data_IF_305741475798
#
_entry.id   IF_305741475798
#
_cell.length_a   1.000
_cell.length_b   1.000
_cell.length_c   1.000
_cell.angle_alpha   90.00
_cell.angle_beta   90.00
_cell.angle_gamma   90.00
#
_symmetry.space_group_name_H-M   'P 1'
#
loop_
_entity.id
_entity.type
_entity.pdbx_description
1 polymer ?
#
# COMPACT_ATOMS: atom_id res chain seq x y z
N UNK A 1 14.13 -73.40 -26.71
CA UNK A 1 15.56 -72.60 -26.46
C UNK A 1 15.07 -71.71 -27.53
N UNK A 2 16.01 -70.49 -26.91
CA UNK A 2 15.54 -69.08 -27.80
C UNK A 2 14.67 -68.47 -28.66
N UNK A 3 14.18 -67.29 -27.97
CA UNK A 3 14.59 -65.74 -27.99
C UNK A 3 14.51 -65.48 -29.11
N UNK A 4 13.54 -63.92 -29.17
CA UNK A 4 14.03 -62.76 -29.93
C UNK A 4 13.08 -61.78 -29.67
N UNK A 5 13.19 -60.56 -28.89
CA UNK A 5 12.90 -59.40 -28.93
C UNK A 5 11.65 -58.66 -30.28
N UNK A 6 10.96 -57.57 -29.50
CA UNK A 6 11.11 -55.99 -30.34
C UNK A 6 9.95 -55.37 -29.05
N UNK A 7 10.74 -54.21 -28.64
CA UNK A 7 11.00 -52.81 -28.16
C UNK A 7 10.02 -52.29 -28.35
N UNK A 8 9.17 -50.96 -27.28
CA UNK A 8 8.15 -49.78 -27.32
C UNK A 8 6.97 -49.78 -26.61
N UNK A 9 6.42 -48.94 -26.46
CA UNK A 9 6.82 -47.68 -25.69
C UNK A 9 6.24 -47.25 -24.21
N UNK A 10 6.74 -46.66 -23.70
CA UNK A 10 6.43 -46.63 -22.28
C UNK A 10 5.98 -44.81 -22.10
N UNK A 11 4.84 -45.22 -21.54
CA UNK A 11 3.38 -43.74 -20.94
C UNK A 11 3.43 -43.71 -19.95
N UNK A 12 4.36 -43.39 -19.32
CA UNK A 12 4.27 -43.01 -17.78
C UNK A 12 4.23 -41.69 -16.97
N UNK A 13 2.75 -41.12 -17.41
CA UNK A 13 2.79 -39.55 -17.53
C UNK A 13 3.45 -39.06 -15.72
N UNK A 14 4.65 -38.18 -16.02
CA UNK A 14 4.43 -37.56 -15.49
C UNK A 14 3.99 -36.12 -14.82
N UNK A 15 2.64 -36.88 -13.70
CA UNK A 15 2.26 -35.42 -13.02
C UNK A 15 3.14 -34.70 -11.98
N UNK A 16 4.15 -33.27 -13.01
CA UNK A 16 4.46 -32.46 -12.20
C UNK A 16 3.24 -31.95 -10.86
N UNK A 17 3.48 -32.66 -9.86
CA UNK A 17 3.35 -31.64 -8.67
C UNK A 17 4.20 -30.22 -8.51
N UNK A 18 3.51 -29.28 -9.37
CA UNK A 18 3.51 -28.20 -8.93
C UNK A 18 3.15 -28.10 -7.78
N UNK A 19 4.06 -27.83 -6.55
CA UNK A 19 3.41 -27.15 -5.19
C UNK A 19 3.69 -25.82 -5.58
N UNK A 20 2.59 -24.77 -5.09
CA UNK A 20 2.63 -23.56 -4.72
C UNK A 20 3.79 -23.59 -3.52
N UNK A 21 4.64 -23.00 -3.50
CA UNK A 21 5.37 -22.79 -2.33
C UNK A 21 4.21 -21.70 -1.76
N UNK A 22 3.44 -22.34 -0.66
CA UNK A 22 3.41 -21.62 0.33
C UNK A 22 4.14 -20.97 0.78
N UNK A 23 4.49 -19.56 0.43
CA UNK A 23 5.08 -18.80 1.09
C UNK A 23 4.64 -18.41 2.34
N UNK A 24 5.03 -19.14 3.58
CA UNK A 24 5.01 -18.99 4.73
C UNK A 24 5.16 -17.46 4.73
N UNK A 25 4.30 -16.51 5.29
CA UNK A 25 4.31 -15.12 5.64
C UNK A 25 5.79 -14.81 6.61
N UNK A 26 7.00 -14.81 6.51
CA UNK A 26 7.68 -14.71 7.97
C UNK A 26 7.60 -13.17 8.49
N UNK A 27 7.23 -13.30 9.15
CA UNK A 27 6.81 -12.11 10.15
C UNK A 27 8.17 -11.96 11.15
N UNK A 28 8.65 -10.72 11.02
CA UNK A 28 9.69 -10.55 12.36
C UNK A 28 9.16 -9.44 13.56
N UNK A 29 10.20 -9.80 14.56
CA UNK A 29 9.69 -9.12 15.83
C UNK A 29 10.39 -7.81 15.69
N UNK A 30 10.51 -6.43 15.71
CA UNK A 30 10.85 -5.38 15.67
C UNK A 30 10.22 -4.47 16.90
N UNK A 31 11.08 -3.98 17.80
CA UNK A 31 10.82 -2.75 18.65
C UNK A 31 11.47 -1.39 18.35
N UNK A 32 10.64 -0.74 17.66
CA UNK A 32 10.16 0.76 16.76
C UNK A 32 9.74 1.65 18.14
N UNK A 33 10.38 2.30 18.37
CA UNK A 33 10.46 3.51 19.26
C UNK A 33 9.94 2.87 20.86
N UNK A 34 10.50 1.45 21.16
CA UNK A 34 10.54 1.00 22.51
C UNK A 34 9.18 0.12 22.50
N UNK A 35 8.02 0.21 20.69
CA UNK A 35 7.09 -0.82 21.39
C UNK A 35 7.44 -1.92 20.50
N UNK A 36 6.70 -3.21 20.56
CA UNK A 36 7.26 -4.32 19.93
C UNK A 36 6.26 -4.38 18.66
N UNK A 37 6.84 -5.08 17.56
CA UNK A 37 5.53 -4.76 16.47
C UNK A 37 5.89 -6.23 15.68
N UNK A 38 4.94 -6.83 15.27
CA UNK A 38 5.50 -8.20 14.47
C UNK A 38 4.97 -8.05 12.84
N UNK A 39 6.07 -7.55 12.22
CA UNK A 39 5.81 -7.40 11.06
C UNK A 39 6.36 -8.29 9.74
N UNK A 40 5.35 -8.09 8.60
CA UNK A 40 5.94 -9.02 7.47
C UNK A 40 6.92 -7.84 6.75
N UNK A 41 8.34 -7.54 7.17
CA UNK A 41 9.05 -6.70 6.33
C UNK A 41 9.11 -7.23 5.14
N UNK A 42 8.85 -7.87 4.23
CA UNK A 42 8.99 -7.89 2.96
C UNK A 42 8.19 -7.27 2.25
N UNK A 43 7.10 -6.34 2.95
CA UNK A 43 6.35 -5.67 2.07
C UNK A 43 6.65 -4.15 2.80
N UNK A 44 7.92 -4.16 3.62
CA UNK A 44 8.35 -2.73 4.19
C UNK A 44 9.69 -2.96 4.03
N UNK A 45 10.05 -2.29 2.64
CA UNK A 45 11.16 -2.68 1.79
C UNK A 45 12.94 -1.37 2.85
N UNK A 46 12.13 -0.54 3.49
CA UNK A 46 13.16 -0.15 4.53
C UNK A 46 13.18 -1.17 5.65
N UNK A 47 12.64 -1.39 6.49
CA UNK A 47 12.78 -2.62 6.84
C UNK A 47 13.15 -3.92 6.91
N UNK A 48 12.80 -4.36 6.00
CA UNK A 48 13.55 -5.55 5.12
C UNK A 48 15.02 -5.51 5.36
N UNK A 49 15.61 -4.19 4.60
CA UNK A 49 17.01 -3.75 4.62
C UNK A 49 17.38 -3.31 5.80
N UNK A 50 17.01 -3.02 7.17
CA UNK A 50 16.98 -2.72 8.83
C UNK A 50 17.11 -4.35 8.90
N UNK A 51 16.90 -5.06 8.81
CA UNK A 51 16.78 -6.52 9.22
C UNK A 51 18.33 -7.28 8.81
N UNK A 52 18.45 -7.05 7.28
CA UNK A 52 18.93 -7.79 6.89
C UNK A 52 20.72 -7.24 7.44
N UNK A 53 21.09 -5.55 7.45
CA UNK A 53 21.84 -4.95 8.19
C UNK A 53 21.98 -4.99 9.43
N UNK A 54 21.32 -5.22 10.40
CA UNK A 54 21.33 -5.71 11.67
C UNK A 54 21.77 -6.92 11.67
N UNK A 55 21.24 -8.05 11.29
CA UNK A 55 21.91 -9.23 11.13
C UNK A 55 23.42 -9.80 10.67
N UNK A 56 24.31 -8.49 9.64
CA UNK A 56 25.18 -8.62 9.42
C UNK A 56 25.96 -8.26 10.57
N UNK A 57 25.31 -6.67 11.00
CA UNK A 57 26.76 -5.68 11.74
C UNK A 57 26.55 -6.54 13.31
N UNK A 58 25.60 -6.85 13.86
CA UNK A 58 25.34 -7.35 15.05
C UNK A 58 25.00 -8.81 15.34
N UNK A 59 25.54 -10.33 14.69
CA UNK A 59 25.19 -11.69 14.35
C UNK A 59 24.25 -12.02 15.84
N UNK A 60 25.31 -12.03 17.16
CA UNK A 60 24.92 -11.86 18.31
C UNK A 60 23.52 -11.20 18.96
N UNK A 61 22.94 -10.11 18.43
CA UNK A 61 21.73 -9.15 18.98
C UNK A 61 20.73 -10.02 19.16
N UNK A 62 19.97 -10.27 20.33
CA UNK A 62 18.79 -11.16 20.46
C UNK A 62 18.12 -10.67 20.09
N UNK A 63 17.44 -8.91 19.96
CA UNK A 63 17.21 -8.34 19.61
C UNK A 63 16.83 -7.24 18.70
N UNK A 64 15.73 -6.98 17.93
CA UNK A 64 16.45 -5.73 16.66
C UNK A 64 15.18 -4.72 17.09
N UNK A 65 16.50 -3.38 17.33
CA UNK A 65 15.55 -2.36 18.20
C UNK A 65 15.95 -1.13 17.08
N UNK A 66 15.05 -0.61 16.78
CA UNK A 66 14.74 0.64 15.56
C UNK A 66 14.55 1.75 16.37
N UNK A 67 15.03 2.99 16.15
CA UNK A 67 13.93 4.35 16.63
C UNK A 67 12.71 4.74 16.16
N UNK A 68 12.39 5.94 16.83
CA UNK A 68 10.86 5.98 16.57
C UNK A 68 10.72 5.97 15.48
N UNK A 69 9.71 5.50 14.74
CA UNK A 69 9.03 6.38 13.39
C UNK A 69 7.46 6.73 13.42
N UNK A 70 7.15 7.93 13.07
CA UNK A 70 5.52 8.40 13.24
C UNK A 70 4.94 7.78 12.54
N UNK A 71 3.80 7.60 13.13
CA UNK A 71 2.49 6.98 12.65
C UNK A 71 2.72 5.26 11.70
N UNK A 72 3.52 4.75 12.70
CA UNK A 72 4.12 3.60 12.28
C UNK A 72 2.93 2.55 12.41
N UNK A 73 2.12 2.47 13.10
CA UNK A 73 1.34 1.77 13.81
C UNK A 73 -0.21 2.03 12.30
N UNK A 74 -0.29 3.21 12.31
CA UNK A 74 -1.08 3.22 11.20
C UNK A 74 -0.75 3.05 9.48
N UNK A 75 0.49 3.36 9.73
CA UNK A 75 1.21 3.30 7.95
C UNK A 75 1.17 1.57 7.95
N UNK A 76 1.09 0.64 8.89
CA UNK A 76 1.30 -1.01 8.96
C UNK A 76 -0.45 -1.43 8.78
N UNK A 77 -0.90 -0.90 9.40
CA UNK A 77 -2.22 -1.11 9.20
C UNK A 77 -2.72 -1.04 8.05
N UNK A 78 -2.37 0.13 6.95
CA UNK A 78 -2.79 0.33 5.98
C UNK A 78 -2.19 -0.28 4.56
N UNK A 79 -1.14 -0.54 4.83
CA UNK A 79 0.03 -1.81 4.30
C UNK A 79 -0.95 -3.22 4.39
N UNK A 80 -1.36 -4.03 5.58
CA UNK A 80 -2.05 -5.03 6.20
C UNK A 80 -3.59 -4.88 5.61
N UNK A 81 -4.33 -3.87 5.70
CA UNK A 81 -5.63 -4.01 5.67
C UNK A 81 -6.26 -3.04 4.68
N UNK A 82 -5.90 -2.38 3.76
CA UNK A 82 -5.92 -1.30 2.81
C UNK A 82 -5.66 0.15 3.30
N UNK A 83 -5.04 0.73 2.67
CA UNK A 83 -4.96 2.27 3.05
C UNK A 83 -6.14 3.10 3.38
N UNK A 84 -7.33 2.71 2.64
CA UNK A 84 -8.78 3.36 2.92
C UNK A 84 -8.67 3.57 4.38
N UNK A 85 -7.97 2.42 5.11
CA UNK A 85 -8.48 2.29 6.78
C UNK A 85 -7.40 3.42 7.79
N UNK A 86 -6.90 3.83 7.10
CA UNK A 86 -5.74 5.27 7.54
C UNK A 86 -6.92 6.34 7.70
N UNK A 87 -8.02 6.70 7.38
CA UNK A 87 -9.07 7.47 7.39
C UNK A 87 -9.62 7.57 8.59
N UNK A 88 -9.76 6.28 9.06
CA UNK A 88 -10.48 5.77 10.09
C UNK A 88 -9.92 6.16 10.97
N UNK A 89 -8.12 5.82 11.28
CA UNK A 89 -7.04 6.15 12.67
C UNK A 89 -6.76 7.76 12.61
N UNK A 90 -6.67 8.18 11.15
CA UNK A 90 -6.43 9.69 11.72
C UNK A 90 -7.59 10.58 11.96
N UNK A 91 -7.20 11.48 12.80
CA UNK A 91 -8.05 13.08 12.43
C UNK A 91 -8.35 13.14 11.30
N UNK A 92 -9.07 13.81 10.62
CA UNK A 92 -9.28 14.74 9.37
C UNK A 92 -8.38 16.27 9.64
N UNK A 93 -7.24 16.23 9.56
CA UNK A 93 -5.85 16.97 9.38
C UNK A 93 -4.75 16.61 8.46
N UNK A 94 -4.63 17.32 7.37
CA UNK A 94 -3.77 17.49 6.44
C UNK A 94 -2.43 17.27 6.97
N UNK A 95 -1.81 18.13 7.82
CA UNK A 95 -0.89 17.91 8.63
C UNK A 95 -0.13 16.20 8.83
N UNK A 96 -1.56 15.84 9.80
CA UNK A 96 -1.17 13.98 9.88
C UNK A 96 -1.07 13.06 8.53
N UNK A 97 -1.98 13.86 7.38
CA UNK A 97 -1.69 12.76 6.55
C UNK A 97 -0.56 13.20 5.78
N UNK A 98 0.65 14.18 5.75
CA UNK A 98 1.45 14.40 5.08
C UNK A 98 2.46 13.33 6.05
N UNK A 99 2.33 13.89 7.26
CA UNK A 99 3.20 12.48 7.96
C UNK A 99 3.30 11.16 7.98
N UNK A 100 2.13 11.11 7.40
CA UNK A 100 1.50 9.88 6.97
C UNK A 100 2.66 9.50 5.69
N UNK A 101 1.97 10.08 5.13
CA UNK A 101 2.54 10.25 3.40
C UNK A 101 3.89 10.07 3.72
N UNK A 102 4.89 10.79 4.23
CA UNK A 102 5.89 10.83 4.26
C UNK A 102 6.69 9.57 5.42
N UNK A 103 5.93 8.92 5.98
CA UNK A 103 6.22 7.96 6.50
C UNK A 103 6.29 6.56 5.55
N UNK A 104 5.25 7.17 4.36
CA UNK A 104 5.46 5.72 3.44
C UNK A 104 6.49 5.32 2.43
N UNK A 105 6.78 6.86 1.82
CA UNK A 105 8.15 7.08 1.59
C UNK A 105 9.57 6.59 1.94
N UNK A 106 9.38 7.07 3.35
CA UNK A 106 10.20 6.36 3.95
C UNK A 106 10.76 5.24 4.28
N UNK A 107 9.24 4.19 4.33
CA UNK A 107 9.16 3.27 4.35
C UNK A 107 9.98 2.25 3.20
N UNK A 108 9.72 3.15 2.12
CA UNK A 108 10.01 2.53 0.72
C UNK A 108 8.74 2.19 -0.21
N UNK A 109 7.71 2.16 0.58
CA UNK A 109 6.62 1.69 0.40
C UNK A 109 6.03 2.11 -0.82
N UNK A 110 5.54 1.50 -2.07
CA UNK A 110 4.68 1.99 -2.86
C UNK A 110 3.15 2.51 -3.40
N UNK A 111 3.01 3.33 -2.57
CA UNK A 111 1.75 3.30 -2.42
C UNK A 111 0.72 3.48 -3.60
N UNK A 112 1.11 4.00 -4.53
CA UNK A 112 0.57 4.46 -5.90
C UNK A 112 0.58 3.24 -6.49
N UNK A 113 1.80 2.06 -6.69
CA UNK A 113 2.29 1.74 -7.50
C UNK A 113 2.75 1.87 -8.75
N UNK A 114 2.53 1.17 -9.51
CA UNK A 114 2.77 1.68 -11.10
C UNK A 114 1.50 2.59 -11.65
N UNK A 115 0.87 2.83 -11.12
CA UNK A 115 -0.91 3.33 -11.18
C UNK A 115 -0.59 4.99 -11.63
N UNK A 116 -1.30 5.17 -12.88
CA UNK A 116 -1.77 6.29 -13.29
C UNK A 116 -3.01 7.24 -12.80
N UNK A 117 -2.79 8.79 -13.21
CA UNK A 117 -4.13 9.51 -12.06
C UNK A 117 -5.40 8.96 -13.07
N UNK A 118 -5.64 8.90 -14.15
CA UNK A 118 -6.69 8.39 -15.21
C UNK A 118 -7.17 6.52 -14.55
N UNK A 119 -6.49 6.25 -14.18
CA UNK A 119 -6.56 4.29 -13.47
C UNK A 119 -7.13 4.66 -11.85
N UNK A 120 -6.27 5.71 -11.50
CA UNK A 120 -6.63 5.82 -10.02
C UNK A 120 -8.35 7.07 -10.12
N UNK A 121 -8.98 7.55 -10.93
CA UNK A 121 -9.99 7.88 -11.17
C UNK A 121 -11.19 6.99 -11.52
N UNK A 122 -10.95 6.24 -12.62
CA UNK A 122 -11.96 5.20 -12.84
C UNK A 122 -11.79 4.15 -11.55
N UNK A 123 -10.81 4.06 -10.76
CA UNK A 123 -10.77 3.38 -9.22
C UNK A 123 -11.92 4.04 -8.24
N UNK A 124 -11.61 5.37 -8.33
CA UNK A 124 -12.70 6.12 -7.33
C UNK A 124 -14.32 5.84 -7.73
N UNK A 125 -14.56 6.08 -9.16
CA UNK A 125 -15.47 5.93 -9.93
C UNK A 125 -16.19 4.36 -9.66
N UNK A 126 -15.36 3.09 -9.25
CA UNK A 126 -15.71 1.66 -9.05
C UNK A 126 -16.96 1.88 -8.19
N UNK A 127 -17.28 2.79 -7.09
CA UNK A 127 -18.36 2.78 -6.27
C UNK A 127 -19.75 2.95 -7.29
N UNK A 128 -19.92 3.15 -8.12
CA UNK A 128 -20.86 2.91 -9.36
C UNK A 128 -21.14 1.34 -9.68
N UNK A 129 -20.30 0.28 -9.18
CA UNK A 129 -20.29 -1.16 -9.88
C UNK A 129 -20.17 -2.00 -8.18
N UNK A 130 -20.82 -1.28 -7.27
CA UNK A 130 -20.94 -1.60 -6.15
C UNK A 130 -19.67 -2.01 -5.61
N UNK A 131 -18.33 -2.25 -5.86
CA UNK A 131 -16.43 -2.00 -4.98
C UNK A 131 -16.13 -0.79 -4.13
N UNK A 132 -17.07 -0.85 -3.30
CA UNK A 132 -16.63 0.37 -2.46
C UNK A 132 -15.56 0.49 -1.45
N UNK A 133 -14.46 -0.69 -1.30
CA UNK A 133 -13.53 -0.76 -0.49
C UNK A 133 -12.48 -0.30 -1.84
N UNK A 134 -12.20 -1.04 -2.86
CA UNK A 134 -11.72 -0.06 -4.39
C UNK A 134 -11.39 1.02 -4.07
N UNK A 135 -12.70 1.45 -4.42
CA UNK A 135 -12.97 2.94 -4.38
C UNK A 135 -12.40 3.85 -3.28
N UNK A 136 -12.95 3.53 -2.36
CA UNK A 136 -11.86 4.09 -0.78
C UNK A 136 -10.35 4.02 -0.76
N UNK A 137 -9.66 3.11 -1.14
CA UNK A 137 -8.29 2.73 -1.30
C UNK A 137 -7.82 3.67 -2.39
N UNK A 138 -8.63 3.58 -3.39
CA UNK A 138 -8.02 4.37 -4.83
C UNK A 138 -7.69 6.10 -4.09
N UNK A 139 -9.24 6.32 -3.20
CA UNK A 139 -9.48 7.88 -2.47
C UNK A 139 -8.18 8.19 -1.50
N UNK A 140 -7.52 6.98 -1.11
CA UNK A 140 -6.52 7.59 -0.62
C UNK A 140 -4.92 7.65 -0.83
N UNK A 141 -4.98 6.64 -1.72
CA UNK A 141 -3.76 6.67 -3.11
C UNK A 141 -3.90 8.08 -3.83
N UNK A 142 -5.20 8.59 -3.98
CA UNK A 142 -5.34 9.64 -4.74
C UNK A 142 -4.55 11.12 -3.96
N UNK A 143 -5.36 10.84 -2.52
CA UNK A 143 -4.99 12.20 -1.52
C UNK A 143 -3.20 12.17 -1.17
N UNK A 144 -2.73 11.13 -1.38
CA UNK A 144 -1.36 10.96 -1.59
C UNK A 144 -0.39 11.49 -2.60
N UNK A 145 -1.09 10.77 -3.80
CA UNK A 145 -0.61 11.67 -4.76
C UNK A 145 -0.79 13.20 -4.40
N UNK A 146 -1.91 13.78 -4.24
CA UNK A 146 -1.94 15.08 -3.81
C UNK A 146 -0.93 15.91 -3.21
N UNK A 147 -0.88 15.26 -1.86
CA UNK A 147 -0.37 15.78 -1.03
C UNK A 147 1.39 15.39 -1.13
N UNK A 148 2.09 14.65 -1.77
CA UNK A 148 3.53 14.33 -2.43
C UNK A 148 3.78 15.15 -3.68
N UNK A 149 2.77 15.45 -4.24
CA UNK A 149 2.63 16.43 -5.56
C UNK A 149 3.65 15.97 -6.81
N UNK A 150 3.57 14.93 -7.05
CA UNK A 150 3.93 14.23 -8.15
C UNK A 150 2.66 14.30 -9.37
N UNK A 151 2.76 15.42 -10.19
CA UNK A 151 1.74 15.94 -11.57
C UNK A 151 2.63 15.86 -12.04
N UNK A 152 2.51 15.69 -13.67
CA UNK A 152 3.10 15.36 -14.74
C UNK A 152 2.76 16.99 -15.78
N UNK A 153 1.91 16.91 -15.17
CA UNK A 153 1.20 18.27 -16.65
C UNK A 153 0.04 18.69 -15.37
N UNK A 154 0.58 20.21 -15.40
CA UNK A 154 0.02 20.83 -14.03
C UNK A 154 -1.49 21.39 -14.30
N UNK A 155 -1.31 21.99 -15.50
CA UNK A 155 -2.79 22.07 -15.97
C UNK A 155 -3.85 21.44 -16.56
N UNK A 156 -3.57 20.47 -17.33
CA UNK A 156 -4.29 19.19 -17.22
C UNK A 156 -4.58 18.52 -16.47
N UNK A 157 -4.08 18.17 -15.64
CA UNK A 157 -4.20 17.49 -13.93
C UNK A 157 -4.89 18.23 -13.06
N UNK A 158 -4.86 19.22 -12.82
CA UNK A 158 -6.13 19.88 -11.82
C UNK A 158 -7.12 20.08 -12.18
N UNK A 159 -7.54 20.65 -13.11
CA UNK A 159 -8.82 20.21 -13.39
C UNK A 159 -9.25 18.46 -13.00
N UNK A 160 -8.29 17.44 -13.36
CA UNK A 160 -8.95 16.17 -12.72
C UNK A 160 -9.19 15.91 -11.30
N UNK A 161 -8.06 16.97 -10.81
CA UNK A 161 -7.93 16.76 -9.24
C UNK A 161 -8.77 17.31 -8.70
N UNK A 162 -9.62 18.86 -9.41
CA UNK A 162 -10.63 19.09 -8.86
C UNK A 162 -12.05 18.39 -9.10
N UNK A 163 -12.09 17.86 -10.03
CA UNK A 163 -13.09 17.05 -10.44
C UNK A 163 -13.35 15.81 -9.31
N UNK A 164 -12.38 15.11 -9.34
CA UNK A 164 -12.26 13.40 -8.36
C UNK A 164 -12.15 14.23 -6.64
N UNK A 165 -11.83 15.38 -6.24
CA UNK A 165 -12.30 16.07 -4.68
C UNK A 165 -13.48 15.85 -5.03
N UNK A 166 -14.11 17.02 -5.80
CA UNK A 166 -15.86 17.21 -5.77
C UNK A 166 -16.54 15.64 -5.77
N UNK A 167 -16.06 14.58 -6.55
CA UNK A 167 -16.82 13.41 -6.80
C UNK A 167 -16.36 12.61 -5.29
N UNK A 168 -15.64 12.63 -4.81
CA UNK A 168 -15.47 12.01 -3.16
C UNK A 168 -16.05 12.67 -2.08
N UNK A 169 -15.90 13.92 -2.04
CA UNK A 169 -16.81 14.97 -1.30
C UNK A 169 -17.87 14.71 -1.47
N UNK A 170 -19.41 14.54 -2.09
CA UNK A 170 -19.94 14.71 -2.59
C UNK A 170 -20.74 13.09 -2.31
N UNK A 171 -20.10 11.76 -2.17
CA UNK A 171 -20.65 11.06 -2.59
C UNK A 171 -20.96 10.05 -1.02
N UNK A 172 -21.54 10.67 -0.50
CA UNK A 172 -21.69 9.70 1.26
C UNK A 172 -22.07 8.31 1.47
N UNK A 173 -22.64 8.02 0.73
CA UNK A 173 -22.94 6.45 0.54
C UNK A 173 -21.32 5.82 -0.08
N UNK A 174 -20.95 5.71 -0.51
CA UNK A 174 -19.36 5.75 -0.76
C UNK A 174 -18.40 6.21 0.65
N UNK A 175 -18.08 7.20 0.12
CA UNK A 175 -16.88 7.89 1.38
C UNK A 175 -17.39 8.44 2.44
N UNK A 176 -16.64 8.09 3.64
CA UNK A 176 -17.61 8.35 4.97
C UNK A 176 -16.93 10.05 5.40
N UNK A 177 -17.55 10.23 6.45
CA UNK A 177 -17.46 11.77 6.66
C UNK A 177 -16.10 12.01 7.36
N UNK A 178 -15.31 11.20 8.15
CA UNK A 178 -13.78 11.33 8.05
C UNK A 178 -13.11 11.50 6.64
N UNK A 179 -13.11 10.71 5.75
CA UNK A 179 -12.36 11.09 3.94
C UNK A 179 -12.82 12.22 3.39
N UNK A 180 -14.27 12.85 3.52
CA UNK A 180 -14.62 13.46 2.82
C UNK A 180 -14.26 14.75 3.22
N UNK A 181 -13.97 15.04 5.04
CA UNK A 181 -13.31 15.96 5.30
C UNK A 181 -11.86 16.45 4.97
N UNK A 182 -11.14 14.72 5.19
CA UNK A 182 -9.93 15.67 4.78
C UNK A 182 -9.84 15.79 3.55
N UNK A 183 -10.74 15.61 2.13
CA UNK A 183 -10.50 16.20 0.86
C UNK A 183 -11.36 17.42 0.87
N UNK A 184 -11.98 18.04 1.83
CA UNK A 184 -12.76 19.70 2.18
C UNK A 184 -11.68 20.41 2.43
N UNK A 185 -10.57 19.86 3.50
CA UNK A 185 -10.03 20.50 4.11
C UNK A 185 -8.55 21.18 2.54
N UNK A 186 -8.39 20.14 1.73
CA UNK A 186 -7.75 20.04 0.66
C UNK A 186 -8.03 21.20 -0.38
N UNK A 187 -9.66 21.11 -1.17
CA UNK A 187 -10.25 21.98 -1.39
C UNK A 187 -9.83 23.45 -1.17
N UNK A 188 -9.73 23.63 -0.25
CA UNK A 188 -9.84 24.89 0.54
C UNK A 188 -8.41 25.61 0.23
N UNK A 189 -7.06 24.76 0.27
CA UNK A 189 -5.90 24.92 -0.04
C UNK A 189 -5.48 24.94 -1.77
N UNK A 190 -6.54 23.84 -2.74
CA UNK A 190 -5.66 24.05 -3.87
C UNK A 190 -6.88 24.85 -4.50
N UNK A 191 -7.60 26.27 -4.27
CA UNK A 191 -7.86 27.19 -4.44
C UNK A 191 -7.55 28.26 -4.52
N UNK A 192 -6.02 27.98 -3.38
CA UNK A 192 -4.86 28.91 -3.41
C UNK A 192 -4.16 28.93 -4.40
N UNK A 193 -3.97 27.88 -4.80
CA UNK A 193 -3.11 27.72 -6.29
C UNK A 193 -3.60 27.50 -7.48
N UNK A 194 -4.20 28.11 -7.54
CA UNK A 194 -4.98 28.46 -9.46
C UNK A 194 -5.44 29.85 -8.98
#
# INVERSE_FOLDING_TARGET
MSEDSTLLVAGTAHQQSHTATDSTIQHTLIKIGGVDYDINVSQVPYLSSFVDFQGKAQPQATELVHGPIPLIDIALKGIQSGYHQCFGYLPPDLSQYHILCETYEFLGVGVLGERHIDEMFDDINACKTNNKPKARDAAFKFLYLILMGEFRDEDKECNKVVNAVLFIVSHSGTFRWKTRCSFRLHTKNVLFLL
#
